data_IF_232763065213
#
_entry.id   IF_232763065213
#
_cell.length_a   1.000
_cell.length_b   1.000
_cell.length_c   1.000
_cell.angle_alpha   90.00
_cell.angle_beta   90.00
_cell.angle_gamma   90.00
#
_symmetry.space_group_name_H-M   'P 1'
#
loop_
_entity.id
_entity.type
_entity.pdbx_description
1 polymer ?
#
# COMPACT_ATOMS: atom_id res chain seq x y z
N UNK A 1 50.04 22.74 -8.51
CA UNK A 1 49.35 24.19 -7.70
C UNK A 1 47.59 23.41 -7.89
N UNK A 2 47.36 22.99 -6.53
CA UNK A 2 46.50 22.17 -5.89
C UNK A 2 45.02 23.22 -5.67
N UNK A 3 44.57 23.75 -6.35
CA UNK A 3 43.24 24.55 -5.93
C UNK A 3 42.55 23.88 -4.52
N UNK A 4 42.61 24.32 -3.23
CA UNK A 4 41.97 23.83 -2.50
C UNK A 4 41.05 24.56 -2.29
N UNK A 5 39.74 23.86 -2.44
CA UNK A 5 37.88 24.76 -2.32
C UNK A 5 37.69 24.14 -1.07
N UNK A 6 37.93 25.80 -0.23
CA UNK A 6 37.52 26.14 1.02
C UNK A 6 35.80 26.31 0.95
N UNK A 7 34.93 25.16 1.16
CA UNK A 7 33.64 25.50 1.51
C UNK A 7 34.10 25.75 2.77
N UNK A 8 33.60 27.07 3.36
CA UNK A 8 33.03 27.56 4.75
C UNK A 8 31.97 27.41 4.24
N UNK A 9 30.95 26.64 5.10
CA UNK A 9 29.66 26.28 5.25
C UNK A 9 29.67 26.58 6.71
N UNK A 10 29.83 27.90 7.24
CA UNK A 10 28.79 28.40 8.49
C UNK A 10 27.82 29.02 7.51
N UNK A 11 26.49 28.23 7.82
CA UNK A 11 24.97 28.58 7.06
C UNK A 11 24.20 27.25 7.74
N UNK A 12 23.41 28.30 8.21
CA UNK A 12 22.17 27.27 9.48
C UNK A 12 22.17 25.96 8.81
N UNK A 13 22.10 24.85 9.33
CA UNK A 13 21.79 23.69 9.45
C UNK A 13 20.43 23.57 8.52
N UNK A 14 20.86 23.41 7.15
CA UNK A 14 19.85 23.33 5.84
C UNK A 14 19.26 22.02 6.51
N UNK A 15 18.31 21.91 7.23
CA UNK A 15 17.27 20.51 7.52
C UNK A 15 16.24 20.56 5.94
N UNK A 16 16.34 19.09 5.78
CA UNK A 16 14.66 19.39 4.99
C UNK A 16 13.60 18.67 5.52
N UNK A 17 12.96 20.30 5.41
CA UNK A 17 11.85 20.25 6.75
C UNK A 17 10.92 19.77 5.15
N UNK A 18 10.50 18.56 5.20
CA UNK A 18 9.01 18.36 4.55
C UNK A 18 7.95 18.51 5.18
N UNK A 19 7.62 19.30 6.48
CA UNK A 19 6.77 20.25 7.03
C UNK A 19 7.17 21.74 6.51
N UNK A 20 6.30 22.68 5.62
CA UNK A 20 6.46 24.20 5.74
C UNK A 20 5.73 24.58 7.14
N UNK A 21 5.55 23.74 8.13
CA UNK A 21 5.04 24.09 9.29
C UNK A 21 5.94 24.57 10.71
N UNK A 22 7.30 24.74 10.49
CA UNK A 22 8.03 25.51 11.24
C UNK A 22 8.60 26.40 10.87
N UNK A 23 8.27 27.05 9.38
CA UNK A 23 8.75 28.39 8.96
C UNK A 23 8.10 29.29 9.25
N UNK A 24 6.33 29.34 8.89
CA UNK A 24 6.21 30.41 9.07
C UNK A 24 5.67 30.95 10.65
N UNK A 25 6.57 31.85 10.95
CA UNK A 25 6.48 33.35 11.92
C UNK A 25 6.28 33.43 12.92
N UNK A 26 6.78 33.59 14.07
CA UNK A 26 6.30 33.55 15.63
C UNK A 26 4.70 34.16 15.63
N UNK A 27 4.21 34.76 14.50
CA UNK A 27 2.85 35.74 14.85
C UNK A 27 1.48 33.81 14.27
N UNK A 28 2.34 32.98 14.28
CA UNK A 28 1.22 31.67 14.10
C UNK A 28 1.48 30.80 14.97
N UNK A 29 2.18 31.53 16.44
CA UNK A 29 2.41 30.50 17.26
C UNK A 29 0.71 31.03 18.13
N UNK A 30 0.21 31.58 18.15
CA UNK A 30 -1.04 32.26 18.80
C UNK A 30 -2.07 31.19 18.17
N UNK A 31 -1.84 29.93 17.04
CA UNK A 31 -3.19 29.71 16.87
C UNK A 31 -3.06 27.86 17.07
N UNK A 32 -4.18 27.80 17.88
CA UNK A 32 -4.03 26.51 18.71
C UNK A 32 -3.34 24.70 17.78
N UNK A 33 -3.84 25.24 16.62
CA UNK A 33 -2.86 23.97 15.56
C UNK A 33 -2.06 23.59 15.42
N UNK A 34 -1.19 24.58 15.38
CA UNK A 34 0.31 24.68 15.54
C UNK A 34 0.96 24.21 17.07
N UNK A 35 -0.07 23.81 18.12
CA UNK A 35 0.94 23.51 19.20
C UNK A 35 1.49 21.98 19.43
N UNK A 36 2.33 21.78 20.20
CA UNK A 36 3.12 20.60 20.47
C UNK A 36 2.03 19.49 20.82
N UNK A 37 1.51 19.75 21.46
CA UNK A 37 0.38 18.75 21.77
C UNK A 37 -0.75 17.99 20.67
N UNK A 38 -1.43 19.18 20.21
CA UNK A 38 -2.05 18.91 19.34
C UNK A 38 -1.59 17.99 18.04
N UNK A 39 -0.52 18.50 17.83
CA UNK A 39 0.21 17.86 16.86
C UNK A 39 0.52 16.24 17.08
N UNK A 40 0.50 15.85 18.51
CA UNK A 40 1.03 14.45 19.16
C UNK A 40 -0.64 14.13 19.46
N UNK A 41 -1.96 14.78 19.65
CA UNK A 41 -2.88 14.14 19.90
C UNK A 41 -3.07 13.70 18.61
N UNK A 42 -3.26 14.56 17.29
CA UNK A 42 -3.77 13.84 15.89
C UNK A 42 -3.04 13.06 15.27
N UNK A 43 -1.27 12.83 15.84
CA UNK A 43 -0.63 11.18 15.62
C UNK A 43 -1.09 10.24 16.13
N UNK A 44 -1.82 10.27 17.69
CA UNK A 44 -2.17 9.72 18.33
C UNK A 44 -3.84 9.35 17.42
N UNK A 45 -4.42 10.03 17.28
CA UNK A 45 -5.90 9.59 16.30
C UNK A 45 -5.55 9.14 15.01
N UNK A 46 -3.99 9.09 14.65
CA UNK A 46 -4.01 8.59 13.14
C UNK A 46 -3.54 7.17 13.04
N UNK A 47 -3.27 6.70 14.33
CA UNK A 47 -2.97 5.37 14.84
C UNK A 47 -4.23 4.68 15.54
N UNK A 48 -5.22 5.80 15.83
CA UNK A 48 -6.25 4.87 16.50
C UNK A 48 -7.41 4.55 14.97
N UNK A 49 -7.36 5.27 14.16
CA UNK A 49 -7.66 5.53 12.86
C UNK A 49 -7.32 4.02 12.22
N UNK A 50 -6.22 3.84 12.08
CA UNK A 50 -5.48 2.80 11.71
C UNK A 50 -6.27 1.56 12.29
N UNK A 51 -6.36 1.14 13.51
CA UNK A 51 -6.83 0.38 14.43
C UNK A 51 -8.29 -0.11 14.25
N UNK A 52 -8.79 1.79 14.02
CA UNK A 52 -10.42 1.49 14.00
C UNK A 52 -10.29 0.53 12.24
N UNK A 53 -9.86 0.71 11.08
CA UNK A 53 -10.48 0.14 10.03
C UNK A 53 -9.34 -1.16 9.85
N UNK A 54 -8.79 -1.55 10.60
CA UNK A 54 -8.39 -2.76 10.68
C UNK A 54 -9.28 -3.78 11.99
N UNK A 55 -9.89 -3.06 12.31
CA UNK A 55 -11.32 -3.86 13.43
C UNK A 55 -12.62 -3.66 12.05
N UNK A 56 -12.46 -2.75 11.52
CA UNK A 56 -13.77 -2.27 10.94
C UNK A 56 -14.09 -3.94 9.70
N UNK A 57 -14.36 -4.98 9.90
CA UNK A 57 -14.55 -6.01 8.70
C UNK A 57 -15.86 -6.55 9.12
N UNK A 58 -16.94 -7.34 8.48
CA UNK A 58 -18.26 -7.90 8.30
C UNK A 58 -17.79 -9.09 9.69
N UNK A 59 -17.09 -9.77 9.25
CA UNK A 59 -17.05 -10.87 10.21
C UNK A 59 -16.76 -10.66 11.97
N UNK A 60 -15.76 -9.71 11.44
CA UNK A 60 -15.50 -9.06 13.45
C UNK A 60 -17.07 -8.42 13.39
N UNK A 61 -17.82 -7.68 13.06
CA UNK A 61 -18.95 -7.60 13.47
C UNK A 61 -19.63 -8.68 13.91
N UNK A 62 -20.16 -9.86 12.62
CA UNK A 62 -20.55 -10.99 13.36
C UNK A 62 -20.05 -11.47 14.55
N UNK A 63 -18.88 -11.17 14.87
CA UNK A 63 -18.14 -12.41 16.34
C UNK A 63 -18.65 -11.02 17.54
N UNK A 64 -18.44 -9.65 17.04
CA UNK A 64 -18.57 -8.70 18.13
C UNK A 64 -19.07 -7.77 17.80
N UNK A 65 -20.32 -7.48 18.10
CA UNK A 65 -21.51 -6.70 17.65
C UNK A 65 -21.32 -5.31 18.25
N UNK A 66 -21.21 -4.87 19.32
CA UNK A 66 -21.05 -3.54 20.14
C UNK A 66 -19.91 -2.81 19.14
N UNK A 67 -18.59 -3.85 18.28
CA UNK A 67 -17.41 -2.93 17.80
C UNK A 67 -18.05 -2.45 16.30
N UNK A 68 -19.19 -2.31 15.86
CA UNK A 68 -19.62 -1.77 15.08
C UNK A 68 -20.26 -0.28 15.13
N UNK A 69 -20.58 -0.20 16.22
CA UNK A 69 -20.75 1.41 16.76
C UNK A 69 -19.60 1.85 17.47
N UNK A 70 -18.72 1.22 17.93
CA UNK A 70 -17.54 1.60 18.51
C UNK A 70 -16.52 2.07 17.61
N UNK A 71 -16.17 1.45 16.65
CA UNK A 71 -15.54 1.57 15.38
C UNK A 71 -16.25 2.82 14.73
N UNK A 72 -17.60 2.80 14.25
CA UNK A 72 -18.40 3.84 13.89
C UNK A 72 -18.18 5.48 14.17
N UNK A 73 -18.05 5.27 15.99
CA UNK A 73 -17.94 6.69 16.68
C UNK A 73 -16.61 6.92 16.89
N UNK A 74 -15.72 6.22 16.93
CA UNK A 74 -14.26 6.48 16.66
C UNK A 74 -13.69 7.48 15.29
N UNK A 75 -13.99 6.46 14.40
CA UNK A 75 -13.95 7.16 13.18
C UNK A 75 -14.77 8.98 12.62
N UNK A 76 -16.02 9.06 13.53
CA UNK A 76 -16.34 9.95 13.42
C UNK A 76 -16.02 10.92 13.70
N UNK A 77 -15.71 10.82 15.21
CA UNK A 77 -14.95 12.11 16.02
C UNK A 77 -13.67 12.04 15.11
N UNK A 78 -12.69 10.90 14.66
CA UNK A 78 -11.77 11.62 14.24
C UNK A 78 -11.61 12.43 13.05
N UNK A 79 -12.60 11.82 11.91
CA UNK A 79 -12.79 12.60 10.74
C UNK A 79 -13.50 14.34 10.94
N UNK A 80 -14.40 14.31 12.03
CA UNK A 80 -13.97 15.71 12.89
C UNK A 80 -12.99 16.70 13.01
N UNK A 81 -12.25 16.29 13.60
CA UNK A 81 -10.66 16.65 14.12
C UNK A 81 -10.22 17.01 13.23
N UNK A 82 -9.43 15.83 11.89
CA UNK A 82 -8.96 16.08 10.92
C UNK A 82 -9.74 17.14 9.81
N UNK A 83 -11.02 17.26 9.82
CA UNK A 83 -11.47 18.26 9.24
C UNK A 83 -11.30 19.93 9.98
N UNK A 84 -11.70 19.90 11.03
CA UNK A 84 -11.58 20.92 11.77
C UNK A 84 -10.23 21.15 11.57
N UNK A 85 -8.83 20.39 11.79
CA UNK A 85 -7.38 21.14 11.39
C UNK A 85 -7.26 21.38 10.14
N UNK A 86 -7.79 20.73 9.01
CA UNK A 86 -7.89 20.89 7.25
C UNK A 86 -8.40 22.38 7.47
N UNK A 87 -9.48 23.05 7.84
CA UNK A 87 -10.08 24.41 7.68
C UNK A 87 -9.57 25.18 8.58
N UNK A 88 -9.09 24.81 9.93
CA UNK A 88 -8.39 25.85 10.12
C UNK A 88 -6.41 25.81 9.28
N UNK A 89 -5.89 25.14 9.01
CA UNK A 89 -4.65 25.17 8.12
C UNK A 89 -5.44 25.75 6.55
N UNK A 90 -6.38 25.98 5.94
CA UNK A 90 -7.30 26.77 4.79
C UNK A 90 -7.26 28.01 5.49
N UNK A 91 -7.84 28.05 6.24
CA UNK A 91 -7.89 29.75 6.96
C UNK A 91 -6.43 30.28 7.28
N UNK A 92 -5.34 29.94 7.41
CA UNK A 92 -3.99 30.21 8.08
C UNK A 92 -3.00 30.37 7.11
N UNK A 93 -3.33 29.83 6.08
CA UNK A 93 -2.31 29.79 4.78
C UNK A 93 -3.27 30.54 3.65
N UNK A 94 -4.96 30.42 3.27
CA UNK A 94 -4.85 30.61 2.53
C UNK A 94 -5.41 29.72 1.56
N UNK A 95 -6.51 29.74 0.94
CA UNK A 95 -6.82 28.22 -0.20
C UNK A 95 -6.16 28.36 -1.43
N UNK A 96 -5.90 29.42 -1.72
CA UNK A 96 -5.42 29.15 -3.37
C UNK A 96 -4.79 30.71 -3.70
N UNK A 97 -4.99 31.77 -2.51
CA UNK A 97 -4.26 33.13 -3.02
C UNK A 97 -3.51 32.86 -0.92
N UNK A 98 -2.11 33.55 -1.39
CA UNK A 98 -1.29 32.98 -0.30
C UNK A 98 -0.20 33.09 -0.54
N UNK A 99 0.55 33.25 -0.13
CA UNK A 99 2.56 33.22 0.18
C UNK A 99 2.96 31.48 0.24
N UNK A 100 1.91 30.89 0.51
CA UNK A 100 2.03 29.51 0.41
C UNK A 100 0.68 29.08 0.70
N UNK A 101 -0.20 28.78 -0.56
CA UNK A 101 -1.46 28.62 -0.55
C UNK A 101 -1.66 26.77 -0.06
N UNK A 102 -2.75 26.46 0.65
CA UNK A 102 -2.46 24.79 1.11
C UNK A 102 -2.92 23.92 0.16
N UNK A 103 -3.40 24.44 -0.92
CA UNK A 103 -3.91 23.54 -1.88
C UNK A 103 -2.26 23.32 -3.11
N UNK A 104 -1.13 24.00 -2.95
CA UNK A 104 -0.14 23.96 -3.67
C UNK A 104 1.27 23.16 -2.60
N UNK A 105 0.65 23.07 -1.62
CA UNK A 105 1.45 21.83 -0.54
C UNK A 105 1.11 20.59 -0.94
N UNK A 106 1.81 19.27 -1.16
CA UNK A 106 1.91 18.17 -1.57
C UNK A 106 1.21 17.45 0.17
N UNK A 107 1.61 18.10 1.00
CA UNK A 107 1.07 16.90 1.90
C UNK A 107 0.05 17.49 2.27
N UNK A 108 -0.55 19.02 2.44
CA UNK A 108 -1.75 19.45 2.67
C UNK A 108 -2.65 18.70 1.44
N UNK A 109 -2.34 18.51 0.35
CA UNK A 109 -2.97 17.43 -0.61
C UNK A 109 -3.33 16.08 -0.16
N UNK A 110 -2.43 15.68 0.28
CA UNK A 110 -2.61 14.02 0.75
C UNK A 110 -3.37 14.24 1.89
N UNK A 111 -3.19 15.28 2.88
CA UNK A 111 -3.76 15.10 4.03
C UNK A 111 -5.42 15.61 4.02
N UNK A 112 -5.70 16.74 2.56
CA UNK A 112 -7.59 16.36 2.42
C UNK A 112 -7.68 15.49 1.74
N UNK A 113 -7.18 14.88 1.24
CA UNK A 113 -7.17 13.37 0.32
C UNK A 113 -7.72 12.13 1.49
N UNK A 114 -6.90 12.24 2.65
CA UNK A 114 -7.42 11.33 3.44
C UNK A 114 -8.41 11.84 4.06
N UNK A 115 -8.87 13.14 4.44
CA UNK A 115 -10.23 13.61 5.31
C UNK A 115 -11.19 13.42 4.08
N UNK A 116 -11.20 13.20 3.00
CA UNK A 116 -12.39 13.03 2.07
C UNK A 116 -12.48 11.42 1.95
N UNK A 117 -11.20 10.74 2.28
CA UNK A 117 -11.26 8.96 2.24
C UNK A 117 -11.90 8.52 3.09
N UNK A 118 -11.94 9.38 4.51
CA UNK A 118 -12.37 8.86 6.07
C UNK A 118 -13.84 9.47 5.54
N UNK A 119 -14.51 10.73 5.29
CA UNK A 119 -15.93 11.03 5.06
C UNK A 119 -16.68 9.91 4.15
N UNK A 120 -16.05 9.33 3.39
CA UNK A 120 -16.60 8.12 2.55
C UNK A 120 -17.03 6.72 3.13
N UNK A 121 -16.11 6.28 4.00
CA UNK A 121 -16.19 5.42 4.70
C UNK A 121 -16.93 5.47 5.96
N UNK A 122 -17.12 6.97 6.73
CA UNK A 122 -18.30 7.23 7.70
C UNK A 122 -19.41 7.13 7.02
N UNK A 123 -19.41 7.35 6.31
CA UNK A 123 -20.58 7.99 5.23
C UNK A 123 -21.35 6.18 4.88
N UNK A 124 -20.21 5.51 4.27
CA UNK A 124 -20.77 4.43 3.98
C UNK A 124 -21.09 3.04 5.11
N UNK A 125 -20.05 3.17 5.99
CA UNK A 125 -20.42 2.74 7.82
C UNK A 125 -22.03 2.96 7.99
N UNK A 126 -22.72 4.43 8.09
CA UNK A 126 -24.07 4.55 8.21
C UNK A 126 -24.85 3.98 7.65
N UNK A 127 -24.20 4.13 6.36
CA UNK A 127 -25.51 3.64 5.29
C UNK A 127 -25.53 1.77 5.41
N UNK A 128 -24.46 1.31 6.15
CA UNK A 128 -24.14 -0.43 6.53
C UNK A 128 -25.32 -0.57 7.60
N UNK A 129 -24.97 0.69 8.26
CA UNK A 129 -25.68 0.07 9.86
C UNK A 129 -27.55 0.79 9.72
N UNK A 130 -27.94 1.24 8.59
CA UNK A 130 -29.26 2.03 8.23
C UNK A 130 -29.98 0.58 7.75
N UNK A 131 -29.09 -0.43 7.05
CA UNK A 131 -29.36 -1.52 6.22
C UNK A 131 -29.82 -1.41 5.05
N UNK A 132 -29.24 -0.20 3.95
CA UNK A 132 -29.59 0.64 3.15
C UNK A 132 -28.55 -0.63 2.09
N UNK A 133 -26.97 -0.81 2.44
CA UNK A 133 -26.02 -1.48 1.74
C UNK A 133 -25.92 -2.54 2.97
N UNK A 134 -25.21 -3.33 1.90
CA UNK A 134 -25.43 -4.91 2.49
C UNK A 134 -23.55 -5.02 2.99
N UNK A 135 -23.42 -5.40 3.98
CA UNK A 135 -22.33 -6.16 4.92
C UNK A 135 -21.32 -6.22 4.10
N UNK A 136 -21.04 -7.33 3.11
CA UNK A 136 -21.04 -7.72 1.91
C UNK A 136 -20.83 -7.32 1.05
N UNK A 137 -20.07 -5.77 0.35
CA UNK A 137 -20.29 -5.16 -0.82
C UNK A 137 -18.99 -4.70 -1.27
N UNK A 138 -18.84 -4.97 -2.84
CA UNK A 138 -17.75 -4.41 -3.09
C UNK A 138 -16.99 -2.68 -3.07
N UNK A 139 -17.83 -2.09 -2.56
CA UNK A 139 -17.92 -0.51 -2.12
C UNK A 139 -17.21 -0.47 -0.38
N UNK A 140 -16.66 -1.49 0.02
CA UNK A 140 -16.00 -1.68 0.88
C UNK A 140 -14.46 -1.15 0.50
N UNK A 141 -14.20 -1.08 -0.33
CA UNK A 141 -12.82 -0.92 -1.54
C UNK A 141 -12.31 0.30 -1.00
N UNK A 142 -13.75 1.01 -0.74
CA UNK A 142 -13.46 3.16 -0.64
C UNK A 142 -12.94 3.25 0.67
N UNK A 143 -12.62 2.17 1.52
CA UNK A 143 -11.85 2.24 2.78
C UNK A 143 -10.40 1.87 2.73
N UNK A 144 -10.07 1.06 1.64
CA UNK A 144 -8.78 0.77 0.91
C UNK A 144 -7.16 2.06 1.00
N UNK A 145 -7.86 3.56 0.90
CA UNK A 145 -6.79 4.29 1.20
C UNK A 145 -6.71 4.20 2.43
N UNK A 146 -7.94 3.95 3.43
CA UNK A 146 -7.47 4.90 4.91
C UNK A 146 -6.13 4.44 5.67
N UNK A 147 -5.30 3.24 5.78
CA UNK A 147 -4.42 2.76 5.96
C UNK A 147 -3.37 3.71 5.72
N UNK A 148 -3.50 4.73 4.88
CA UNK A 148 -2.43 5.02 4.32
C UNK A 148 -2.33 6.89 5.65
N UNK A 149 -3.15 6.87 6.29
CA UNK A 149 -3.19 8.04 7.15
C UNK A 149 -1.90 7.56 8.05
N UNK A 150 -1.21 5.62 8.02
CA UNK A 150 0.09 6.00 8.72
C UNK A 150 1.15 7.09 8.20
N UNK A 151 1.15 7.37 7.51
CA UNK A 151 2.02 8.49 6.50
C UNK A 151 2.29 9.27 7.20
N UNK A 152 0.94 10.06 8.28
CA UNK A 152 1.19 11.35 9.32
C UNK A 152 2.02 10.87 10.41
N UNK A 153 1.86 9.74 10.82
CA UNK A 153 2.56 9.17 11.91
C UNK A 153 4.39 8.95 11.32
N UNK A 154 4.56 8.68 10.13
CA UNK A 154 5.55 8.34 9.61
C UNK A 154 6.11 9.34 9.45
N UNK A 155 5.92 10.43 8.69
CA UNK A 155 6.55 12.02 8.38
C UNK A 155 7.28 12.69 8.95
N UNK A 156 6.96 12.31 10.28
CA UNK A 156 7.94 12.84 12.10
C UNK A 156 9.50 12.03 11.85
N UNK A 157 9.33 10.86 11.55
CA UNK A 157 10.76 9.91 11.30
C UNK A 157 11.17 10.39 10.24
N UNK A 158 10.82 10.77 8.96
CA UNK A 158 11.14 10.71 7.74
C UNK A 158 12.40 12.33 7.83
N UNK A 159 11.80 13.24 8.84
CA UNK A 159 12.83 14.30 9.17
C UNK A 159 14.33 14.13 9.03
N UNK A 160 15.04 13.87 7.98
CA UNK A 160 16.62 13.66 7.72
C UNK A 160 17.29 14.51 7.79
N UNK A 161 18.12 14.77 8.47
CA UNK A 161 19.24 15.84 8.83
C UNK A 161 20.45 15.87 7.63
N UNK A 162 19.63 15.83 6.19
CA UNK A 162 20.36 16.38 4.67
C UNK A 162 19.75 17.12 4.19
N UNK A 163 20.02 17.98 3.21
CA UNK A 163 19.53 18.94 2.33
C UNK A 163 18.88 17.86 1.16
N UNK A 164 17.83 19.11 0.80
CA UNK A 164 16.99 18.11 0.17
C UNK A 164 17.45 17.62 -1.55
N UNK A 165 18.74 18.67 -1.78
CA UNK A 165 19.15 18.44 -3.01
C UNK A 165 19.64 17.00 -2.89
N UNK A 166 20.54 16.92 -2.12
CA UNK A 166 21.36 15.91 -2.04
C UNK A 166 20.25 14.21 -1.63
N UNK A 167 19.26 14.66 -1.03
CA UNK A 167 18.56 13.40 -1.13
C UNK A 167 18.24 13.18 -2.56
N UNK A 168 17.46 14.24 -3.50
CA UNK A 168 16.92 13.96 -4.52
C UNK A 168 18.02 13.47 -5.86
N UNK A 169 19.37 13.95 -5.22
CA UNK A 169 20.29 13.13 -6.36
C UNK A 169 20.85 11.87 -5.94
N UNK A 170 21.04 11.42 -4.77
CA UNK A 170 20.93 9.91 -4.21
C UNK A 170 19.65 9.43 -4.82
N UNK A 171 18.37 9.62 -4.97
CA UNK A 171 17.21 9.51 -5.80
C UNK A 171 17.26 9.06 -6.55
N UNK A 172 18.17 9.81 -7.52
CA UNK A 172 17.84 9.80 -8.84
C UNK A 172 18.67 8.62 -9.07
N UNK A 173 19.96 8.95 -8.52
CA UNK A 173 21.29 7.81 -9.28
C UNK A 173 21.04 6.47 -8.48
N UNK A 174 20.17 6.19 -7.66
CA UNK A 174 19.74 4.62 -7.25
C UNK A 174 18.46 4.25 -8.07
N UNK A 175 17.55 5.39 -8.25
CA UNK A 175 16.53 5.06 -9.56
C UNK A 175 16.97 4.65 -10.73
N UNK A 176 18.10 5.40 -11.23
CA UNK A 176 18.45 4.47 -12.45
C UNK A 176 19.34 3.65 -12.16
N UNK A 177 19.92 3.39 -11.43
CA UNK A 177 20.63 2.00 -11.19
C UNK A 177 19.46 0.75 -11.32
N UNK A 178 18.28 0.74 -10.25
CA UNK A 178 17.36 -0.13 -10.28
C UNK A 178 16.73 0.11 -11.58
N UNK A 179 16.81 1.12 -12.56
CA UNK A 179 15.70 0.74 -13.62
C UNK A 179 16.82 -0.24 -14.28
N UNK A 180 17.96 0.63 -14.77
CA UNK A 180 18.87 -0.32 -15.55
C UNK A 180 19.21 -2.03 -15.12
N UNK A 181 19.03 -2.27 -13.98
CA UNK A 181 18.94 -4.46 -12.96
C UNK A 181 17.68 -4.84 -13.32
N UNK A 182 16.49 -3.27 -13.61
CA UNK A 182 15.00 -4.32 -13.40
C UNK A 182 14.97 -4.58 -15.15
N UNK A 183 15.36 -3.84 -15.48
CA UNK A 183 15.81 -3.68 -17.51
C UNK A 183 16.52 -4.75 -17.50
N UNK A 184 17.24 -5.19 -17.78
CA UNK A 184 18.16 -6.24 -17.94
C UNK A 184 17.60 -7.71 -17.24
N UNK A 185 16.90 -7.95 -15.98
CA UNK A 185 16.60 -8.74 -15.65
C UNK A 185 15.15 -9.06 -16.52
N UNK A 186 14.39 -7.85 -16.40
CA UNK A 186 13.16 -8.20 -17.50
C UNK A 186 13.52 -8.77 -18.84
N UNK A 187 14.65 -8.42 -19.54
CA UNK A 187 15.05 -9.02 -20.84
C UNK A 187 15.63 -10.35 -20.21
N UNK A 188 16.55 -10.69 -19.51
CA UNK A 188 16.52 -12.58 -18.94
C UNK A 188 15.71 -13.30 -19.11
N UNK A 189 14.26 -12.83 -17.86
CA UNK A 189 13.27 -13.00 -17.43
C UNK A 189 12.44 -13.56 -18.72
N UNK A 190 12.10 -12.18 -19.48
CA UNK A 190 11.48 -13.09 -21.32
C UNK A 190 12.60 -13.84 -22.18
N UNK A 191 13.78 -13.91 -22.25
CA UNK A 191 14.35 -14.91 -22.48
C UNK A 191 14.46 -16.52 -22.34
N UNK A 192 14.14 -16.79 -20.70
CA UNK A 192 14.22 -17.63 -20.62
C UNK A 192 12.72 -18.24 -20.40
N UNK A 193 11.89 -17.22 -20.51
CA UNK A 193 10.53 -17.62 -20.44
C UNK A 193 9.86 -18.18 -22.32
N UNK A 194 10.63 -17.57 -23.38
CA UNK A 194 10.63 -17.96 -24.64
C UNK A 194 11.15 -19.28 -24.51
N UNK A 195 12.54 -19.45 -24.42
CA UNK A 195 13.03 -20.87 -24.10
C UNK A 195 12.13 -21.86 -23.28
N UNK A 196 11.98 -21.35 -22.17
CA UNK A 196 10.93 -22.34 -21.62
C UNK A 196 9.72 -23.41 -22.70
N UNK A 197 9.57 -21.79 -23.27
CA UNK A 197 7.79 -22.05 -23.77
C UNK A 197 8.23 -23.32 -25.43
N UNK A 198 9.42 -22.63 -25.83
CA UNK A 198 10.01 -23.51 -27.07
C UNK A 198 10.51 -25.16 -26.52
N UNK A 199 10.89 -25.63 -25.20
CA UNK A 199 11.73 -26.26 -24.74
C UNK A 199 10.85 -27.67 -24.09
N UNK A 200 9.89 -26.87 -23.42
CA UNK A 200 9.54 -27.61 -22.35
C UNK A 200 7.92 -27.75 -22.90
N UNK A 201 6.95 -26.92 -23.50
CA UNK A 201 5.16 -27.28 -23.42
C UNK A 201 4.24 -27.49 -22.44
N UNK A 202 3.60 -28.04 -22.64
CA UNK A 202 2.74 -28.21 -21.54
C UNK A 202 3.04 -29.60 -21.21
N UNK A 203 2.93 -29.80 -19.37
CA UNK A 203 3.58 -30.91 -18.41
C UNK A 203 1.53 -31.29 -18.55
N UNK A 204 0.90 -31.80 -19.14
CA UNK A 204 -0.31 -32.61 -18.59
C UNK A 204 -0.22 -33.99 -18.78
N UNK A 205 0.91 -34.77 -18.92
CA UNK A 205 1.00 -36.09 -19.38
C UNK A 205 1.04 -36.72 -17.62
N UNK A 206 0.37 -37.60 -17.02
CA UNK A 206 0.06 -37.89 -15.91
C UNK A 206 -0.14 -39.39 -15.56
N UNK A 207 0.61 -40.25 -15.14
CA UNK A 207 0.78 -41.42 -14.52
C UNK A 207 -0.99 -41.69 -13.93
N UNK A 208 -1.71 -42.70 -14.56
CA UNK A 208 -3.36 -42.78 -13.99
C UNK A 208 -3.50 -44.46 -14.43
N UNK A 209 -4.71 -44.70 -13.28
CA UNK A 209 -4.32 -46.28 -13.01
C UNK A 209 -5.26 -47.10 -14.40
N UNK A 210 -4.90 -47.93 -14.69
CA UNK A 210 -5.06 -48.39 -16.57
C UNK A 210 -6.73 -49.07 -16.48
N UNK A 211 -7.23 -48.91 -15.45
CA UNK A 211 -8.56 -48.73 -15.20
C UNK A 211 -9.63 -47.79 -15.43
N UNK A 212 -8.74 -46.64 -15.25
CA UNK A 212 -9.57 -45.23 -15.55
C UNK A 212 -10.15 -44.73 -17.09
N UNK A 213 -11.33 -44.51 -16.90
CA UNK A 213 -12.03 -44.16 -18.00
C UNK A 213 -11.03 -42.24 -18.58
N UNK A 214 -10.97 -42.37 -19.37
CA UNK A 214 -10.73 -40.71 -19.90
C UNK A 214 -11.56 -39.46 -19.47
N UNK A 215 -13.11 -40.15 -19.99
CA UNK A 215 -13.67 -38.98 -18.73
C UNK A 215 -14.37 -38.97 -18.17
N UNK A 216 -13.95 -39.77 -16.77
CA UNK A 216 -14.34 -39.56 -15.40
C UNK A 216 -12.89 -39.69 -14.72
N UNK A 217 -12.24 -38.52 -14.31
CA UNK A 217 -10.71 -38.58 -13.95
C UNK A 217 -11.09 -38.11 -12.68
N UNK A 218 -10.53 -39.07 -11.09
CA UNK A 218 -10.94 -38.75 -10.21
C UNK A 218 -9.56 -38.42 -9.45
N UNK A 219 -9.07 -37.91 -8.29
CA UNK A 219 -8.32 -37.46 -7.49
C UNK A 219 -7.37 -39.53 -7.65
N UNK A 220 -8.24 -40.05 -7.08
CA UNK A 220 -7.80 -41.64 -6.58
C UNK A 220 -6.98 -42.29 -7.96
N UNK A 221 -7.57 -41.27 -8.93
CA UNK A 221 -7.26 -42.41 -10.36
C UNK A 221 -5.52 -41.87 -10.67
N UNK A 222 -5.02 -40.84 -9.93
CA UNK A 222 -3.98 -40.83 -9.95
C UNK A 222 -2.29 -41.12 -9.07
N UNK A 223 -1.26 -40.99 -9.54
CA UNK A 223 -0.31 -41.97 -9.08
C UNK A 223 -0.72 -40.93 -7.46
N UNK A 224 0.22 -41.72 -6.44
CA UNK A 224 0.76 -41.01 -4.95
C UNK A 224 2.35 -41.01 -4.75
N UNK A 225 2.91 -39.92 -5.26
CA UNK A 225 2.50 -38.43 -5.40
C UNK A 225 2.27 -38.62 -6.36
N UNK A 226 1.63 -37.16 -6.91
CA UNK A 226 1.51 -37.31 -8.85
C UNK A 226 2.42 -36.50 -9.40
N UNK A 227 2.57 -37.89 -10.48
CA UNK A 227 4.16 -37.42 -11.21
C UNK A 227 3.20 -37.52 -12.81
N UNK A 228 4.18 -36.62 -12.94
CA UNK A 228 4.34 -36.38 -14.87
C UNK A 228 5.15 -37.60 -15.53
N UNK A 229 5.26 -37.87 -16.91
CA UNK A 229 4.87 -39.07 -17.99
C UNK A 229 5.09 -38.44 -18.88
N UNK A 230 6.01 -39.27 -19.66
CA UNK A 230 6.10 -39.32 -21.21
C UNK A 230 5.49 -40.50 -22.02
N UNK A 231 4.60 -39.97 -23.12
CA UNK A 231 4.06 -40.85 -24.54
C UNK A 231 5.18 -41.51 -25.02
N UNK A 232 6.66 -40.96 -24.92
CA UNK A 232 7.40 -41.40 -25.79
C UNK A 232 8.40 -42.30 -25.26
N UNK A 233 8.34 -43.95 -25.66
CA UNK A 233 9.27 -45.02 -24.61
C UNK A 233 10.63 -44.62 -24.50
N UNK A 234 11.30 -43.63 -25.07
CA UNK A 234 12.77 -43.32 -25.01
C UNK A 234 13.16 -42.22 -24.68
N UNK A 235 12.08 -41.37 -23.37
CA UNK A 235 12.58 -40.07 -23.28
C UNK A 235 11.74 -40.13 -22.13
N UNK A 236 11.60 -39.43 -20.94
CA UNK A 236 11.20 -38.67 -19.69
C UNK A 236 10.84 -39.72 -18.89
N UNK A 237 9.98 -39.71 -18.17
CA UNK A 237 9.61 -40.83 -16.98
C UNK A 237 8.26 -41.84 -17.29
N UNK A 238 8.80 -42.84 -17.18
CA UNK A 238 7.47 -43.98 -17.88
C UNK A 238 6.77 -44.30 -15.95
N UNK A 239 5.57 -44.66 -16.86
CA UNK A 239 4.68 -45.14 -15.90
C UNK A 239 4.93 -46.55 -15.46
N UNK A 240 4.52 -46.71 -13.52
CA UNK A 240 4.88 -48.38 -13.16
C UNK A 240 3.55 -49.08 -13.60
N UNK A 241 3.93 -50.35 -13.42
CA UNK A 241 3.21 -51.53 -13.38
C UNK A 241 1.58 -51.29 -13.02
N UNK A 242 0.54 -51.78 -13.87
CA UNK A 242 -0.91 -50.98 -13.29
C UNK A 242 -1.24 -49.68 -13.84
N UNK A 243 -0.21 -48.88 -14.31
CA UNK A 243 -0.64 -47.36 -14.55
C UNK A 243 0.02 -46.99 -15.89
N UNK A 244 -1.08 -46.09 -17.04
CA UNK A 244 -0.60 -45.63 -18.07
C UNK A 244 -0.44 -44.35 -18.19
N UNK A 245 0.30 -43.32 -18.46
CA UNK A 245 0.71 -42.16 -19.11
C UNK A 245 -0.29 -41.71 -20.03
N UNK A 246 -1.38 -40.74 -19.29
CA UNK A 246 -2.50 -40.01 -20.05
C UNK A 246 -2.06 -38.83 -19.98
N UNK A 247 -2.59 -37.93 -20.87
CA UNK A 247 -2.77 -36.45 -21.17
C UNK A 247 -3.96 -35.98 -20.34
N UNK A 248 -3.95 -34.93 -19.40
CA UNK A 248 -4.97 -34.90 -18.77
C UNK A 248 -5.75 -33.32 -19.33
N UNK A 249 -7.06 -33.17 -19.57
CA UNK A 249 -7.51 -31.58 -19.79
C UNK A 249 -7.61 -30.51 -18.78
#
# INVERSE_FOLDING_TARGET
MMLGRKQSLKGDQVLADYGPEEALNESADIEWVNKLWVRRLMRACALISLLSVSLNTPKTFERYPPLQYITFCCDLVITFLFTAEMIAKMHIRGILKGEVPYLKDHWCQFDASMVFFLWMSVILQMFEMIGIVQRFNYLSILRSPRPLIMIRFIRVFLKFSMPKSRINQIFKRSSQQIYNVTLFFLFFMSLYGLLGVQFFGELKNHCVLNTTDPRYITINSLAIPDTFCSVDPDSGYQCPDGMKCMKLE
#
